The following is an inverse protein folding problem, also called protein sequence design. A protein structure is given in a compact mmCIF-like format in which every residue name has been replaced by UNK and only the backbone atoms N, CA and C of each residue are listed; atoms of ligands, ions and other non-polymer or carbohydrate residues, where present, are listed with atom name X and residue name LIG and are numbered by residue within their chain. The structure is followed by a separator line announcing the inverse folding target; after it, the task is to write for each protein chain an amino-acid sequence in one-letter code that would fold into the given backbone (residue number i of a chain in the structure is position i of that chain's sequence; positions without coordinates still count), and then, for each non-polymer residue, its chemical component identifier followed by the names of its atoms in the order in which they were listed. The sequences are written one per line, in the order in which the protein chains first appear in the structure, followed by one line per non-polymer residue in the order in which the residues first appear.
data_IF_049133166551
#
_entry.id   IF_049133166551
#
_cell.length_a   1.000
_cell.length_b   1.000
_cell.length_c   1.000
_cell.angle_alpha   90.00
_cell.angle_beta   90.00
_cell.angle_gamma   90.00
#
_symmetry.space_group_name_H-M   'P 1'
#
loop_
_entity.id
_entity.type
_entity.pdbx_description
1 polymer ?
#
# COMPACT_ATOMS: atom_id res chain seq x y z
N UNK A 1 20.36 -6.02 16.84
CA UNK A 1 20.53 -6.54 15.88
C UNK A 1 20.83 -5.49 14.75
N UNK A 2 21.45 -6.45 14.12
CA UNK A 2 21.83 -5.84 12.25
C UNK A 2 21.17 -7.10 11.55
N UNK A 3 19.93 -6.69 10.57
CA UNK A 3 19.40 -7.48 9.41
C UNK A 3 20.75 -7.18 8.71
N UNK A 4 20.83 -8.41 7.60
CA UNK A 4 21.23 -8.52 6.49
C UNK A 4 19.91 -8.09 5.54
N UNK A 5 20.27 -7.46 4.46
CA UNK A 5 19.36 -7.20 3.35
C UNK A 5 20.08 -7.90 2.23
N UNK A 6 18.66 -8.53 1.48
CA UNK A 6 19.44 -9.30 0.51
C UNK A 6 18.51 -9.25 -0.69
N UNK A 7 18.20 -10.08 -2.11
CA UNK A 7 17.83 -9.28 -3.26
C UNK A 7 18.07 -7.90 -3.75
N UNK A 8 18.63 -7.81 -3.79
CA UNK A 8 19.04 -6.03 -4.54
C UNK A 8 19.34 -5.80 -5.89
N UNK A 9 19.80 -6.95 -6.30
CA UNK A 9 20.46 -6.97 -7.37
C UNK A 9 19.03 -6.32 -8.47
N UNK A 10 18.34 -6.09 -8.48
CA UNK A 10 17.17 -6.00 -9.72
C UNK A 10 16.59 -4.40 -8.72
N UNK A 11 17.21 -3.51 -8.03
CA UNK A 11 17.04 -2.49 -7.59
C UNK A 11 16.75 -1.55 -8.59
N UNK A 12 15.89 -0.62 -8.39
CA UNK A 12 15.79 0.74 -9.21
C UNK A 12 15.69 1.90 -8.55
N UNK A 13 15.63 2.51 -8.90
CA UNK A 13 15.22 4.14 -8.55
C UNK A 13 13.86 4.50 -8.60
N UNK A 14 13.20 5.14 -7.52
CA UNK A 14 11.85 5.35 -6.88
C UNK A 14 11.82 6.10 -6.31
N UNK A 15 10.41 6.42 -5.49
CA UNK A 15 9.91 7.29 -4.29
C UNK A 15 10.88 6.46 -2.90
N UNK A 16 10.85 7.46 -2.36
CA UNK A 16 12.20 7.18 -1.10
C UNK A 16 10.63 6.74 -0.07
N UNK A 17 9.63 6.57 -0.30
CA UNK A 17 8.56 5.22 0.32
C UNK A 17 8.33 4.02 -0.27
N UNK A 18 8.71 3.91 -1.11
CA UNK A 18 8.54 2.78 -2.10
C UNK A 18 9.46 1.44 -0.80
N UNK A 19 9.95 1.64 -0.59
CA UNK A 19 10.65 0.70 0.74
C UNK A 19 10.10 0.62 2.02
N UNK A 20 9.43 1.64 2.43
CA UNK A 20 8.62 1.25 3.55
C UNK A 20 7.41 1.30 3.19
N UNK A 21 6.61 1.04 2.15
CA UNK A 21 5.38 0.36 1.92
C UNK A 21 5.76 -0.72 1.69
N UNK A 22 6.71 -1.61 1.08
CA UNK A 22 6.70 -2.76 1.04
C UNK A 22 7.02 -3.81 2.36
N UNK A 23 7.46 -2.96 3.30
CA UNK A 23 8.00 -3.54 4.97
C UNK A 23 6.64 -3.74 5.68
N UNK A 24 5.83 -2.06 5.24
CA UNK A 24 4.75 -1.63 6.64
C UNK A 24 2.94 -1.95 5.99
N UNK A 25 3.18 -2.14 4.52
CA UNK A 25 2.02 -2.57 3.88
C UNK A 25 2.42 -3.77 3.17
N UNK A 26 2.85 -4.80 3.74
CA UNK A 26 3.12 -5.81 3.03
C UNK A 26 2.07 -6.75 2.77
N UNK A 27 2.03 -8.11 1.78
CA UNK A 27 0.58 -8.97 1.38
C UNK A 27 0.06 -9.97 2.42
N UNK A 28 1.65 -10.57 2.96
CA UNK A 28 1.72 -11.69 4.18
C UNK A 28 1.18 -11.14 5.37
N UNK A 29 1.37 -9.95 5.75
CA UNK A 29 1.46 -9.44 7.16
C UNK A 29 0.18 -7.85 7.12
N UNK A 30 0.20 -8.13 8.49
CA UNK A 30 -1.28 -7.32 9.00
C UNK A 30 -0.82 -6.74 10.28
N UNK A 31 -0.42 -5.15 10.00
CA UNK A 31 0.01 -4.64 11.26
C UNK A 31 -1.07 -3.19 11.47
N UNK A 32 -1.01 -3.20 13.38
CA UNK A 32 -1.83 -2.16 13.67
C UNK A 32 -1.58 -0.76 12.71
N UNK A 33 -2.88 0.01 12.45
CA UNK A 33 -2.28 1.24 11.39
C UNK A 33 -2.01 2.17 12.48
N UNK A 34 -1.94 2.15 13.74
CA UNK A 34 -1.44 3.63 14.88
C UNK A 34 0.15 2.43 14.68
N UNK A 35 0.74 1.39 14.59
CA UNK A 35 2.11 1.14 14.85
C UNK A 35 2.95 1.44 13.47
N UNK A 36 1.67 1.28 11.73
CA UNK A 36 2.53 1.84 10.78
C UNK A 36 2.87 3.23 11.08
N UNK A 37 1.55 4.09 11.63
CA UNK A 37 2.09 5.40 11.92
C UNK A 37 3.03 5.85 12.87
N UNK A 38 3.19 5.31 13.98
CA UNK A 38 4.30 5.52 14.29
C UNK A 38 5.60 5.28 13.68
N UNK A 39 5.80 3.96 13.19
CA UNK A 39 6.91 3.58 12.28
C UNK A 39 7.22 4.29 11.09
N UNK A 40 5.89 5.18 10.42
CA UNK A 40 6.19 6.54 9.39
C UNK A 40 6.58 7.84 9.75
N UNK A 41 6.01 8.20 11.39
CA UNK A 41 6.48 8.75 11.70
C UNK A 41 8.50 8.85 12.03
N UNK A 42 9.09 7.82 12.54
CA UNK A 42 9.75 7.63 12.90
C UNK A 42 10.94 7.50 11.99
N UNK A 43 10.52 6.80 10.64
CA UNK A 43 11.47 6.93 9.66
C UNK A 43 11.24 8.58 8.74
N UNK A 44 10.74 8.91 8.80
CA UNK A 44 10.31 10.49 8.16
C UNK A 44 11.58 11.58 9.19
N UNK A 45 11.40 11.31 10.52
CA UNK A 45 12.32 12.21 11.50
C UNK A 45 13.58 11.83 11.00
N UNK A 46 13.93 10.30 11.01
CA UNK A 46 15.00 10.11 10.63
C UNK A 46 15.95 10.69 9.30
N UNK A 47 14.41 10.01 8.21
CA UNK A 47 14.80 10.63 7.19
C UNK A 47 15.48 12.14 6.71
N UNK A 48 14.38 13.20 7.66
CA UNK A 48 14.94 14.59 7.39
C UNK A 48 15.95 15.07 8.24
N UNK A 49 16.20 14.49 9.29
CA UNK A 49 17.64 14.51 9.74
C UNK A 49 18.87 13.93 8.80
N UNK A 50 18.49 13.22 8.12
CA UNK A 50 19.59 12.59 7.59
C UNK A 50 20.03 13.21 6.00
N UNK A 51 19.05 14.20 5.79
CA UNK A 51 18.82 15.10 4.56
C UNK A 51 18.41 14.86 3.46
N UNK A 52 17.94 13.54 3.15
CA UNK A 52 16.82 12.81 2.46
C UNK A 52 15.74 13.56 2.04
N UNK A 53 15.11 13.26 0.78
CA UNK A 53 14.41 14.50 -0.15
C UNK A 53 12.91 13.92 0.52
N UNK A 54 12.82 13.95 1.76
CA UNK A 54 11.26 13.70 2.28
C UNK A 54 10.43 14.84 2.44
N UNK A 55 9.09 15.06 2.34
CA UNK A 55 7.97 16.16 2.67
C UNK A 55 8.63 16.78 3.63
N UNK A 56 8.41 18.18 3.47
CA UNK A 56 8.58 18.43 5.47
C UNK A 56 7.76 18.73 6.29
N UNK A 57 6.66 18.81 5.55
CA UNK A 57 4.73 18.36 6.61
C UNK A 57 4.95 16.67 6.58
N UNK A 58 5.13 16.07 7.67
CA UNK A 58 4.13 14.76 7.59
C UNK A 58 3.00 14.42 7.24
N UNK A 59 2.06 15.06 7.31
CA UNK A 59 0.76 14.72 5.98
C UNK A 59 1.03 14.65 4.80
N UNK A 60 1.85 15.33 4.18
CA UNK A 60 1.86 15.20 2.53
C UNK A 60 3.06 14.09 2.56
N UNK A 61 4.18 13.89 3.52
CA UNK A 61 4.54 12.18 3.51
C UNK A 61 4.28 11.40 3.46
N UNK A 62 2.96 11.45 4.36
CA UNK A 62 2.54 10.26 4.52
C UNK A 62 1.05 9.83 3.67
N UNK A 63 0.61 11.00 3.13
CA UNK A 63 -0.14 10.87 1.80
C UNK A 63 1.36 10.02 1.03
N UNK A 64 2.29 10.82 0.26
CA UNK A 64 3.16 10.14 -0.81
C UNK A 64 3.17 8.92 -0.08
N UNK A 65 3.33 8.15 0.67
CA UNK A 65 3.16 6.56 1.65
C UNK A 65 1.93 6.15 1.34
N UNK A 66 0.60 6.62 1.70
CA UNK A 66 -0.22 5.90 1.24
C UNK A 66 -0.61 5.88 -0.47
N UNK A 67 -0.39 6.98 -1.03
CA UNK A 67 -0.69 7.04 -2.64
C UNK A 67 0.95 5.77 -3.19
N UNK A 68 1.87 5.41 -2.73
CA UNK A 68 2.83 4.69 -3.19
C UNK A 68 2.35 3.42 -2.62
N UNK A 69 1.36 2.83 -1.68
CA UNK A 69 0.72 2.10 -1.40
C UNK A 69 -0.35 1.20 -2.43
N UNK A 70 -1.18 2.20 -2.60
CA UNK A 70 -1.95 2.41 -4.01
C UNK A 70 -1.39 1.96 -5.40
N UNK A 71 -0.22 2.62 -5.68
CA UNK A 71 0.29 1.58 -6.97
C UNK A 71 0.63 0.42 -6.42
N UNK A 72 1.60 0.49 -5.58
CA UNK A 72 2.45 -0.67 -5.44
C UNK A 72 1.04 -1.88 -5.36
N UNK A 73 -0.37 -2.27 -4.67
CA UNK A 73 -0.87 -2.72 -3.66
C UNK A 73 -1.58 -2.70 -5.51
N UNK A 74 -2.09 -2.30 -6.39
CA UNK A 74 -2.62 -2.66 -7.82
C UNK A 74 -1.80 -3.65 -8.34
N UNK A 75 -0.32 -2.78 -8.13
CA UNK A 75 0.44 -4.27 -8.67
C UNK A 75 0.88 -5.66 -8.44
N UNK A 76 0.72 -5.69 -7.64
CA UNK A 76 0.33 -6.94 -6.59
C UNK A 76 -0.59 -7.48 -6.75
N UNK A 77 -1.84 -7.31 -7.09
CA UNK A 77 -2.66 -7.50 -7.01
C UNK A 77 -3.45 -8.11 -8.93
N UNK A 78 -2.56 -7.40 -9.78
CA UNK A 78 -2.24 -7.85 -10.88
C UNK A 78 -1.32 -8.80 -10.93
N UNK A 79 0.03 -9.29 -10.33
CA UNK A 79 0.64 -10.31 -10.44
C UNK A 79 -0.27 -11.59 -9.69
N UNK A 80 -0.82 -11.07 -8.89
CA UNK A 80 -1.38 -12.56 -8.09
C UNK A 80 -2.37 -13.27 -8.77
N UNK A 81 -3.13 -12.29 -9.83
CA UNK A 81 -3.91 -13.02 -10.62
C UNK A 81 -3.24 -13.05 -12.19
N UNK A 82 -2.03 -12.88 -12.24
CA UNK A 82 -1.36 -13.09 -13.43
C UNK A 82 -0.76 -14.70 -13.14
N UNK A 83 -0.49 -14.58 -11.91
CA UNK A 83 0.42 -15.97 -11.30
C UNK A 83 -0.65 -17.26 -11.18
N UNK A 84 -2.14 -16.79 -10.92
CA UNK A 84 -3.32 -17.52 -10.90
C UNK A 84 -3.28 -18.15 -12.12
N UNK A 85 -3.79 -17.19 -13.03
CA UNK A 85 -4.18 -17.69 -14.95
C UNK A 85 -2.97 -18.05 -15.47
N UNK A 86 -2.29 -17.74 -15.34
CA UNK A 86 -1.08 -18.36 -16.50
C UNK A 86 -0.41 -19.61 -15.53
N UNK A 87 0.22 -19.34 -14.46
CA UNK A 87 1.12 -20.37 -13.79
C UNK A 87 0.41 -21.21 -13.01
N UNK A 88 -0.93 -21.27 -12.56
CA UNK A 88 -1.93 -22.09 -11.80
C UNK A 88 -1.69 -22.19 -10.58
N UNK A 89 -1.09 -21.13 -9.70
CA UNK A 89 -0.59 -20.79 -8.48
C UNK A 89 -1.36 -20.17 -7.33
N UNK A 90 -2.66 -20.80 -7.08
CA UNK A 90 -3.75 -20.73 -6.67
C UNK A 90 -3.88 -19.62 -5.26
N UNK A 91 -2.35 -20.04 -4.89
CA UNK A 91 -2.64 -20.15 -3.03
C UNK A 91 -2.31 -18.66 -3.01
N UNK A 92 -1.97 -17.84 -4.37
CA UNK A 92 -1.89 -15.89 -3.91
C UNK A 92 -3.57 -15.57 -4.05
N UNK A 93 -4.60 -16.59 -4.63
CA UNK A 93 -5.97 -15.47 -4.34
C UNK A 93 -6.18 -15.62 -2.76
N UNK A 94 -5.26 -16.23 -1.52
CA UNK A 94 -5.58 -16.38 -0.70
C UNK A 94 -5.20 -14.84 0.37
N UNK A 95 -4.14 -14.58 -0.58
CA UNK A 95 -3.56 -12.89 0.14
C UNK A 95 -4.63 -11.73 -0.46
N UNK A 96 -5.18 -11.75 -1.81
CA UNK A 96 -5.55 -10.89 -2.59
C UNK A 96 -6.50 -10.03 -1.26
N UNK A 97 -7.19 -10.69 -0.64
CA UNK A 97 -8.35 -9.63 0.39
C UNK A 97 -7.60 -8.83 0.86
N UNK A 98 -6.53 -9.71 1.24
CA UNK A 98 -5.65 -8.42 2.40
C UNK A 98 -4.93 -7.28 1.74
N UNK A 99 -4.70 -7.43 0.29
CA UNK A 99 -3.71 -6.33 -0.45
C UNK A 99 -5.04 -5.39 -0.71
N UNK A 100 -6.66 -5.76 -0.92
CA UNK A 100 -7.52 -5.15 -1.30
C UNK A 100 -8.15 -4.05 -0.49
N UNK A 101 -7.56 -4.86 0.71
CA UNK A 101 -8.10 -4.39 1.68
C UNK A 101 -7.47 -3.06 2.32
N UNK A 102 -6.08 -3.23 2.00
CA UNK A 102 -5.18 -2.03 1.85
C UNK A 102 -5.20 -0.88 0.99
N UNK A 103 -5.62 -1.31 -0.18
CA UNK A 103 -5.68 -0.70 -1.41
C UNK A 103 -7.66 0.88 -1.21
N UNK A 104 -7.90 -0.21 -0.56
CA UNK A 104 -9.66 0.38 -0.31
C UNK A 104 -9.45 1.20 0.69
N UNK A 105 -9.00 1.02 1.65
CA UNK A 105 -9.01 1.68 3.03
C UNK A 105 -8.06 3.17 2.14
N UNK A 106 -6.99 2.91 1.81
CA UNK A 106 -6.06 4.26 0.69
C UNK A 106 -7.37 5.40 0.00
N UNK A 107 -7.96 4.36 -0.95
CA UNK A 107 -8.82 5.16 -2.07
C UNK A 107 -10.29 5.51 -1.10
N UNK A 108 -10.42 4.90 0.04
CA UNK A 108 -11.50 5.89 0.73
C UNK A 108 -11.20 7.25 1.64
N UNK A 109 -9.98 6.97 1.81
CA UNK A 109 -8.86 8.49 2.43
C UNK A 109 -9.56 9.39 1.56
N UNK A 110 -9.10 9.39 0.52
CA UNK A 110 -8.35 10.58 -0.78
C UNK A 110 -9.22 10.69 -1.82
N UNK A 111 -9.93 11.70 -1.62
CA UNK A 111 -11.26 12.14 -2.71
C UNK A 111 -10.48 11.51 -3.80
N UNK A 112 -9.13 11.55 -4.63
CA UNK A 112 -8.38 11.65 -6.01
C UNK A 112 -8.49 10.29 -6.27
N UNK A 113 -8.89 9.71 -5.19
CA UNK A 113 -8.96 8.24 -5.04
C UNK A 113 -10.48 7.36 -5.73
N UNK A 114 -11.69 8.66 -5.06
CA UNK A 114 -12.56 7.91 -5.04
C UNK A 114 -13.10 6.93 -6.66
N UNK A 115 -12.60 7.29 -7.55
CA UNK A 115 -12.85 6.20 -8.90
C UNK A 115 -12.47 5.29 -9.19
N UNK A 116 -11.41 4.97 -8.37
CA UNK A 116 -10.87 3.62 -8.11
C UNK A 116 -11.55 2.95 -6.75
N UNK A 117 -11.73 4.06 -6.14
CA UNK A 117 -12.30 3.29 -4.90
C UNK A 117 -14.15 2.45 -5.46
N UNK A 118 -14.76 3.12 -6.44
CA UNK A 118 -16.00 3.11 -7.01
C UNK A 118 -16.09 1.62 -7.62
N UNK A 119 -14.20 1.89 -8.39
CA UNK A 119 -14.19 0.70 -9.63
C UNK A 119 -14.13 -1.12 -8.37
N UNK A 120 -13.36 -0.85 -7.18
CA UNK A 120 -12.91 -1.80 -6.31
C UNK A 120 -14.65 -2.34 -6.11
N UNK A 121 -15.45 -1.20 -5.76
CA UNK A 121 -17.12 -1.85 -5.39
C UNK A 121 -17.55 -2.54 -6.61
N UNK A 122 -17.42 -2.30 -7.40
CA UNK A 122 -18.02 -2.72 -8.63
C UNK A 122 -17.29 -4.05 -9.04
N UNK A 123 -16.13 -4.23 -9.49
CA UNK A 123 -15.26 -5.83 -9.54
C UNK A 123 -15.76 -6.76 -8.17
N UNK A 124 -15.90 -6.09 -6.84
CA UNK A 124 -15.68 -7.29 -5.62
C UNK A 124 -17.32 -7.01 -5.96
N UNK A 125 -18.31 -6.47 -6.38
CA UNK A 125 -19.50 -6.89 -6.33
C UNK A 125 -20.01 -6.21 -5.14
N UNK A 126 -19.87 -5.19 -4.93
CA UNK A 126 -19.80 -4.73 -3.43
C UNK A 126 -21.21 -3.63 -3.81
N UNK A 127 -22.78 -3.66 -3.26
CA UNK A 127 -23.31 -2.74 -3.56
C UNK A 127 -22.78 -2.03 -2.91
N UNK A 128 -22.75 -0.17 -3.29
CA UNK A 128 -22.81 0.75 -2.93
C UNK A 128 -23.83 0.77 -1.80
N UNK A 129 -23.75 1.13 -0.13
CA UNK A 129 -24.77 0.68 0.80
C UNK A 129 -25.57 2.81 0.32
N UNK A 130 -26.04 2.71 -0.33
CA UNK A 130 -26.84 4.28 -0.59
C UNK A 130 -27.82 4.64 1.00
N UNK A 131 -26.73 4.83 1.65
CA UNK A 131 -27.42 5.00 3.37
C UNK A 131 -28.08 6.68 3.05
N UNK A 132 -29.38 6.87 2.53
CA UNK A 132 -30.37 7.56 2.97
C UNK A 132 -30.03 8.00 3.81
N UNK A 133 -29.71 9.12 4.09
CA UNK A 133 -29.55 10.07 5.23
C UNK A 133 -30.76 10.88 5.14
N UNK A 134 -31.78 10.67 5.89
CA UNK A 134 -33.05 11.71 6.24
C UNK A 134 -32.60 12.62 7.04
#
# INVERSE_FOLDING_TARGET
SNPGVLDFQDAVYGPVTYDLVSLYKDAYIDWDEVRVLDWSIRYWEAARRAGLPVRADFAEFYRDFEWMGVQRHLKVLGIFARLYHRDGKAGYLADMPRVSNYLRRACQRYAELHPLHDLLDAVEGREAAVAYTF
#
